data_IF_522550760130
#
_entry.id   IF_522550760130
#
_cell.length_a   1.000
_cell.length_b   1.000
_cell.length_c   1.000
_cell.angle_alpha   90.00
_cell.angle_beta   90.00
_cell.angle_gamma   90.00
#
_symmetry.space_group_name_H-M   'P 1'
#
loop_
_entity.id
_entity.type
_entity.pdbx_description
1 polymer ?
#
# COMPACT_ATOMS: atom_id res chain seq x y z
N UNK A 1 29.13 -100.80 2.34
CA UNK A 1 28.41 -99.11 2.24
C UNK A 1 28.54 -98.31 3.59
N UNK A 2 28.52 -96.96 3.07
CA UNK A 2 29.79 -96.11 4.02
C UNK A 2 27.89 -95.25 4.03
N UNK A 3 27.73 -95.17 5.52
CA UNK A 3 26.96 -93.64 5.83
C UNK A 3 27.67 -92.59 6.09
N UNK A 4 27.49 -91.39 5.59
CA UNK A 4 28.12 -90.18 5.73
C UNK A 4 26.76 -89.19 6.20
N UNK A 5 27.31 -89.05 7.70
CA UNK A 5 26.61 -88.15 8.54
C UNK A 5 27.18 -86.96 7.62
N UNK A 6 25.84 -86.10 7.70
CA UNK A 6 26.11 -84.21 7.24
C UNK A 6 25.84 -83.71 8.79
N UNK A 7 26.78 -83.09 9.21
CA UNK A 7 26.61 -81.88 9.88
C UNK A 7 26.33 -80.62 9.51
N UNK A 8 25.08 -79.89 9.78
CA UNK A 8 25.23 -78.74 10.05
C UNK A 8 25.49 -77.66 10.34
N UNK A 9 26.45 -76.88 10.13
CA UNK A 9 26.58 -75.67 11.15
C UNK A 9 25.75 -74.50 10.97
N UNK A 10 24.73 -74.50 11.90
CA UNK A 10 24.19 -72.68 12.30
C UNK A 10 24.95 -71.53 12.56
N UNK A 11 24.97 -70.78 11.97
CA UNK A 11 25.61 -69.56 12.09
C UNK A 11 25.08 -69.07 12.75
N UNK A 12 25.04 -68.38 13.97
CA UNK A 12 24.54 -67.15 14.23
C UNK A 12 24.82 -66.05 14.06
N UNK A 13 23.86 -65.42 13.34
CA UNK A 13 24.85 -64.13 12.77
C UNK A 13 23.70 -62.94 13.79
N UNK A 14 24.47 -62.30 14.77
CA UNK A 14 24.25 -61.36 15.84
C UNK A 14 23.93 -59.62 14.75
N UNK A 15 22.65 -59.87 14.42
CA UNK A 15 21.81 -58.24 13.83
C UNK A 15 22.06 -57.38 14.64
N UNK A 16 23.10 -56.83 14.90
CA UNK A 16 23.42 -55.08 16.25
C UNK A 16 22.07 -54.10 15.36
N UNK A 17 21.05 -54.29 15.25
CA UNK A 17 19.95 -53.13 14.88
C UNK A 17 20.37 -51.78 15.43
N UNK A 18 21.44 -51.21 14.87
CA UNK A 18 21.70 -49.79 15.13
C UNK A 18 19.93 -49.16 15.13
N UNK A 19 19.49 -48.42 16.41
CA UNK A 19 17.99 -47.78 16.47
C UNK A 19 18.85 -46.05 16.77
N UNK A 20 19.42 -45.35 15.46
CA UNK A 20 19.27 -44.08 15.39
C UNK A 20 18.01 -43.57 16.00
N UNK A 21 17.98 -43.06 17.13
CA UNK A 21 17.58 -42.03 17.50
C UNK A 21 17.31 -40.90 17.01
N UNK A 22 16.90 -40.59 16.08
CA UNK A 22 16.28 -39.74 15.45
C UNK A 22 15.51 -38.10 16.45
N UNK A 23 16.85 -37.76 17.54
CA UNK A 23 16.55 -36.24 18.20
C UNK A 23 15.76 -35.54 17.11
N UNK A 24 14.47 -35.41 17.18
CA UNK A 24 13.49 -34.19 16.66
C UNK A 24 14.63 -32.68 16.81
N UNK A 25 15.24 -32.71 15.71
CA UNK A 25 15.99 -31.27 16.06
C UNK A 25 15.07 -30.00 15.90
N UNK A 26 15.38 -29.56 17.54
CA UNK A 26 14.51 -28.65 17.80
C UNK A 26 14.85 -27.48 16.88
N UNK A 27 14.26 -26.79 16.21
CA UNK A 27 14.55 -25.75 15.29
C UNK A 27 15.20 -24.07 16.48
N UNK A 28 16.25 -23.86 15.96
CA UNK A 28 16.90 -23.21 17.55
C UNK A 28 16.21 -21.78 17.19
N UNK A 29 15.42 -21.52 18.58
CA UNK A 29 14.78 -20.08 18.68
C UNK A 29 16.06 -18.56 18.65
N UNK A 30 15.90 -17.97 17.56
CA UNK A 30 16.21 -16.60 17.96
C UNK A 30 15.69 -15.61 18.66
N UNK A 31 14.81 -15.67 18.23
CA UNK A 31 13.38 -14.70 19.28
C UNK A 31 12.06 -15.23 19.44
N UNK A 32 11.36 -14.62 20.10
CA UNK A 32 10.06 -14.66 20.67
C UNK A 32 9.60 -13.32 20.56
N UNK A 33 8.38 -13.12 19.41
CA UNK A 33 8.19 -11.79 19.38
C UNK A 33 6.50 -11.57 20.22
N UNK A 34 5.84 -11.22 20.80
CA UNK A 34 4.76 -10.97 21.39
C UNK A 34 3.83 -9.90 20.53
N UNK A 35 3.13 -10.17 20.10
CA UNK A 35 2.47 -8.56 19.37
C UNK A 35 0.89 -8.73 20.20
N UNK A 36 0.53 -7.32 20.26
CA UNK A 36 -0.52 -6.86 21.25
C UNK A 36 -1.75 -6.54 19.78
N UNK A 37 -2.73 -7.24 19.76
CA UNK A 37 -3.72 -6.75 19.06
C UNK A 37 -4.92 -7.36 19.24
N UNK A 38 -5.67 -6.67 20.72
CA UNK A 38 -6.30 -6.84 21.88
C UNK A 38 -7.41 -5.84 21.23
N UNK A 39 -7.10 -4.74 20.64
CA UNK A 39 -7.85 -3.90 20.38
C UNK A 39 -8.04 -3.54 18.73
N UNK A 40 -7.56 -4.69 17.94
CA UNK A 40 -7.80 -4.85 17.19
C UNK A 40 -9.25 -5.49 16.25
N UNK A 41 -9.62 -5.24 15.25
CA UNK A 41 -11.10 -5.47 14.73
C UNK A 41 -10.83 -7.08 14.27
N UNK A 42 -11.50 -8.14 15.04
CA UNK A 42 -11.18 -9.24 15.03
C UNK A 42 -10.88 -10.11 13.28
N UNK A 43 -11.51 -9.94 12.65
CA UNK A 43 -11.88 -10.32 11.10
C UNK A 43 -10.71 -9.76 10.44
N UNK A 44 -10.07 -8.86 10.33
CA UNK A 44 -9.02 -8.34 9.38
C UNK A 44 -7.25 -8.95 10.17
N UNK A 45 -7.08 -9.09 8.88
CA UNK A 45 -5.49 -9.71 9.37
C UNK A 45 -4.60 -8.18 9.03
N UNK A 46 -4.10 -7.97 10.08
CA UNK A 46 -2.50 -6.92 10.69
C UNK A 46 -1.59 -6.58 10.35
N UNK A 47 -1.17 -5.88 9.33
CA UNK A 47 0.65 -6.08 9.18
C UNK A 47 1.29 -5.69 10.25
N UNK A 48 1.92 -6.33 10.63
CA UNK A 48 3.05 -6.35 11.46
C UNK A 48 4.50 -6.10 10.68
N UNK A 49 5.68 -5.22 11.32
CA UNK A 49 6.90 -5.02 11.36
C UNK A 49 7.80 -5.29 12.26
N UNK A 50 9.21 -5.64 11.99
CA UNK A 50 10.26 -5.67 13.16
C UNK A 50 11.28 -5.23 12.12
N UNK A 51 12.68 -4.80 13.12
CA UNK A 51 13.94 -4.47 12.80
C UNK A 51 14.51 -5.78 12.65
N UNK A 52 14.77 -6.45 12.20
CA UNK A 52 15.71 -8.15 11.95
C UNK A 52 16.89 -7.75 12.08
N UNK A 53 17.80 -6.57 11.72
CA UNK A 53 19.07 -6.59 12.18
C UNK A 53 19.15 -5.94 13.46
N UNK A 54 17.93 -5.71 14.45
CA UNK A 54 18.32 -5.43 16.10
C UNK A 54 17.92 -6.80 16.66
N UNK A 55 17.85 -7.99 15.75
CA UNK A 55 17.46 -9.48 16.08
C UNK A 55 18.61 -10.75 15.95
N UNK A 56 18.82 -10.36 14.73
CA UNK A 56 19.95 -11.06 14.61
C UNK A 56 20.28 -10.98 13.05
N UNK A 57 21.67 -11.14 13.05
CA UNK A 57 22.77 -11.12 11.79
C UNK A 57 22.65 -12.42 10.45
N UNK A 58 21.55 -13.63 11.30
CA UNK A 58 21.73 -14.53 10.43
C UNK A 58 21.37 -14.25 8.76
N UNK A 59 21.89 -14.87 7.62
CA UNK A 59 20.82 -14.52 6.50
C UNK A 59 19.44 -15.34 6.25
N UNK A 60 18.94 -14.42 5.69
CA UNK A 60 17.13 -14.46 5.19
C UNK A 60 16.88 -15.99 5.09
N UNK A 61 17.91 -16.58 4.20
CA UNK A 61 17.67 -17.51 3.36
C UNK A 61 17.49 -19.15 5.31
N UNK A 62 18.27 -18.32 5.69
CA UNK A 62 17.82 -19.35 6.84
C UNK A 62 17.09 -19.18 8.10
N UNK A 63 16.02 -18.52 8.12
CA UNK A 63 15.31 -17.93 9.51
C UNK A 63 13.86 -18.40 8.70
N UNK A 64 13.41 -18.65 9.75
CA UNK A 64 11.63 -19.63 9.41
C UNK A 64 10.96 -18.30 10.66
N UNK A 65 9.64 -18.01 10.24
CA UNK A 65 8.95 -17.27 11.22
C UNK A 65 7.48 -18.32 11.57
N UNK A 66 7.10 -18.57 13.07
CA UNK A 66 6.17 -19.18 13.38
C UNK A 66 5.25 -18.99 14.35
N UNK A 67 4.13 -19.04 14.20
CA UNK A 67 3.23 -18.26 15.29
C UNK A 67 2.54 -19.63 16.25
N UNK A 68 2.46 -19.24 17.42
CA UNK A 68 2.51 -20.05 19.07
C UNK A 68 1.37 -20.51 19.26
N UNK A 69 0.75 -21.37 19.80
CA UNK A 69 -0.50 -21.41 20.22
C UNK A 69 -0.46 -22.52 21.09
N UNK A 70 -0.22 -22.04 22.45
CA UNK A 70 0.21 -23.54 23.33
C UNK A 70 1.36 -24.53 22.58
N UNK A 71 1.44 -26.08 22.69
CA UNK A 71 1.84 -26.00 22.14
C UNK A 71 2.40 -26.67 20.50
N UNK A 72 1.12 -25.73 20.12
CA UNK A 72 1.40 -25.80 18.46
C UNK A 72 1.69 -24.94 17.71
N UNK A 73 2.87 -25.25 16.84
CA UNK A 73 3.63 -23.95 16.02
C UNK A 73 2.79 -24.57 14.17
N UNK A 74 2.41 -23.35 14.01
CA UNK A 74 1.86 -22.80 12.17
C UNK A 74 3.43 -22.30 12.10
N UNK A 75 3.76 -22.78 10.91
CA UNK A 75 4.45 -21.58 9.85
C UNK A 75 4.05 -20.33 9.64
N UNK A 76 4.11 -19.22 9.45
CA UNK A 76 4.03 -17.77 8.89
C UNK A 76 4.59 -17.33 7.57
N UNK A 77 4.08 -17.27 6.75
CA UNK A 77 4.41 -16.56 5.74
C UNK A 77 5.10 -15.37 5.57
N UNK A 78 6.33 -14.69 5.91
CA UNK A 78 6.63 -13.29 5.53
C UNK A 78 7.47 -12.94 4.50
N UNK A 79 8.06 -11.72 4.80
CA UNK A 79 8.48 -11.32 3.30
C UNK A 79 9.96 -9.77 4.01
N UNK A 80 11.30 -10.08 3.57
CA UNK A 80 11.84 -9.39 4.50
C UNK A 80 11.99 -7.81 3.44
N UNK A 81 11.98 -6.78 3.83
CA UNK A 81 12.39 -5.28 2.93
C UNK A 81 13.76 -5.28 3.57
N UNK A 82 14.77 -5.02 2.37
CA UNK A 82 16.13 -5.03 2.30
C UNK A 82 16.31 -3.15 1.54
N UNK A 83 16.29 -2.20 2.94
CA UNK A 83 16.23 -0.63 2.26
C UNK A 83 17.58 0.07 3.58
N UNK A 84 18.64 -0.56 3.34
CA UNK A 84 19.77 0.21 4.23
C UNK A 84 19.48 -0.68 5.66
N UNK A 85 18.43 -1.41 5.67
CA UNK A 85 17.95 -1.94 6.89
C UNK A 85 17.33 -2.81 6.22
N UNK A 86 16.79 -4.47 6.94
CA UNK A 86 16.50 -5.84 7.40
C UNK A 86 14.90 -5.47 7.90
N UNK A 87 13.92 -5.22 7.20
CA UNK A 87 13.09 -5.05 8.37
C UNK A 87 12.31 -6.56 7.43
N UNK A 88 11.53 -7.28 8.58
CA UNK A 88 10.39 -8.41 8.59
C UNK A 88 9.18 -7.88 8.69
N UNK A 89 8.53 -8.73 7.88
CA UNK A 89 7.18 -8.09 7.35
C UNK A 89 5.90 -9.30 7.50
N UNK A 90 5.11 -9.57 8.26
CA UNK A 90 4.39 -10.54 8.15
C UNK A 90 2.82 -9.67 8.23
N UNK A 91 2.10 -10.97 8.03
CA UNK A 91 -0.07 -10.78 8.21
C UNK A 91 -0.31 -11.54 9.82
N UNK A 92 -0.72 -10.38 10.87
CA UNK A 92 -1.01 -12.12 11.97
C UNK A 92 -2.65 -11.63 12.44
N UNK A 93 -3.66 -12.45 12.63
CA UNK A 93 -4.79 -12.11 13.06
C UNK A 93 -5.15 -12.21 14.11
N UNK A 94 -5.88 -10.59 14.73
CA UNK A 94 -6.11 -10.76 15.93
C UNK A 94 -6.60 -11.37 16.74
N UNK A 95 -6.35 -11.42 18.16
CA UNK A 95 -7.16 -12.00 18.90
C UNK A 95 -7.39 -11.51 20.32
N UNK A 96 -7.44 -11.60 21.37
CA UNK A 96 -8.11 -11.26 22.84
C UNK A 96 -6.98 -11.26 23.72
N UNK A 97 -6.03 -12.06 23.64
CA UNK A 97 -4.74 -12.30 24.32
C UNK A 97 -3.84 -11.80 23.10
N UNK A 98 -2.61 -11.34 23.13
CA UNK A 98 -1.17 -11.25 22.61
C UNK A 98 -1.07 -12.35 21.60
N UNK A 99 -0.87 -12.42 20.68
CA UNK A 99 -0.22 -13.43 19.32
C UNK A 99 1.19 -13.55 19.34
N UNK A 100 2.05 -14.62 19.87
CA UNK A 100 3.37 -14.93 20.19
C UNK A 100 3.82 -15.71 18.45
N UNK A 101 4.95 -15.17 18.09
CA UNK A 101 5.08 -15.15 16.88
C UNK A 101 7.09 -15.75 17.48
N UNK A 102 7.60 -16.93 16.91
CA UNK A 102 9.19 -17.48 17.47
C UNK A 102 9.62 -16.88 16.16
N UNK A 103 10.77 -16.26 15.80
CA UNK A 103 11.67 -16.71 14.69
C UNK A 103 12.45 -17.17 15.16
N UNK A 104 13.01 -18.58 14.25
CA UNK A 104 13.88 -19.56 14.24
C UNK A 104 14.75 -19.88 13.37
N UNK A 105 15.67 -20.63 13.69
CA UNK A 105 16.75 -20.92 12.45
C UNK A 105 16.03 -21.94 11.97
N UNK A 106 16.19 -22.08 10.47
CA UNK A 106 15.36 -22.92 9.71
C UNK A 106 14.79 -22.03 8.37
N UNK A 107 14.45 -23.07 7.50
CA UNK A 107 14.48 -22.85 5.86
C UNK A 107 12.85 -21.67 5.67
N UNK A 108 12.53 -20.71 5.09
CA UNK A 108 11.76 -19.87 4.53
C UNK A 108 10.51 -20.84 4.51
N UNK A 109 9.21 -20.06 5.08
CA UNK A 109 8.19 -21.09 4.11
C UNK A 109 7.85 -20.53 2.85
N UNK A 110 7.71 -21.60 1.80
CA UNK A 110 7.32 -21.49 0.56
C UNK A 110 5.78 -21.03 0.50
N UNK A 111 5.30 -19.45 0.47
CA UNK A 111 4.24 -19.11 0.27
C UNK A 111 3.72 -19.71 -1.22
N UNK A 112 2.51 -20.32 -1.57
CA UNK A 112 2.08 -20.38 -3.14
C UNK A 112 1.61 -19.70 -3.37
N UNK A 113 0.90 -18.91 -2.08
CA UNK A 113 -0.02 -17.42 -2.58
C UNK A 113 1.13 -16.06 -2.62
N UNK A 114 1.03 -15.70 -3.52
CA UNK A 114 1.68 -14.04 -4.16
C UNK A 114 1.09 -13.01 -4.52
N UNK A 115 1.05 -11.86 -4.08
CA UNK A 115 0.83 -10.83 -4.94
C UNK A 115 1.24 -10.73 -6.23
N UNK A 116 1.38 -10.19 -6.89
CA UNK A 116 2.43 -9.92 -7.60
C UNK A 116 2.45 -8.62 -8.14
N UNK A 117 3.34 -8.37 -9.40
CA UNK A 117 3.92 -6.72 -9.47
C UNK A 117 4.45 -7.25 -11.21
N UNK A 118 3.66 -6.71 -11.85
CA UNK A 118 4.15 -6.69 -13.53
C UNK A 118 3.88 -5.48 -14.60
N UNK A 119 5.07 -5.41 -14.78
CA UNK A 119 5.34 -4.19 -15.72
C UNK A 119 4.89 -4.44 -17.46
N UNK A 120 4.09 -4.20 -17.95
CA UNK A 120 3.70 -4.28 -19.35
C UNK A 120 3.11 -3.12 -19.95
N UNK A 121 3.06 -3.03 -21.22
CA UNK A 121 2.47 -2.12 -22.13
C UNK A 121 2.32 -0.69 -21.64
N UNK A 122 3.57 -0.04 -21.03
CA UNK A 122 3.37 0.90 -20.73
C UNK A 122 2.55 1.63 -18.87
N UNK A 123 2.60 0.30 -18.02
CA UNK A 123 2.01 0.55 -16.80
C UNK A 123 2.51 -0.77 -15.79
N UNK A 124 2.31 -0.82 -14.79
CA UNK A 124 2.92 -1.31 -13.85
C UNK A 124 1.08 -2.25 -12.72
N UNK A 125 0.69 -3.10 -12.95
CA UNK A 125 -0.35 -3.85 -12.75
C UNK A 125 0.15 -4.71 -11.40
N UNK A 126 -0.66 -4.38 -10.39
CA UNK A 126 -0.46 -5.21 -8.78
C UNK A 126 -1.63 -6.37 -9.08
N UNK A 127 -1.85 -7.48 -8.67
CA UNK A 127 -2.75 -8.59 -8.83
C UNK A 127 -2.36 -9.73 -7.71
N UNK A 128 -3.69 -9.97 -7.41
CA UNK A 128 -3.54 -11.40 -6.60
C UNK A 128 -3.96 -12.31 -7.26
N UNK A 129 -3.95 -13.62 -8.00
CA UNK A 129 -4.06 -14.95 -8.66
C UNK A 129 -3.95 -14.58 -10.27
N UNK A 130 -5.78 -14.10 -10.29
CA UNK A 130 -5.95 -13.60 -11.78
C UNK A 130 -6.80 -12.21 -11.34
N UNK A 131 -6.56 -12.01 -10.33
CA UNK A 131 -7.21 -10.70 -10.26
C UNK A 131 -6.87 -9.45 -10.22
N UNK A 132 -7.32 -8.28 -10.69
CA UNK A 132 -6.62 -7.17 -10.66
C UNK A 132 -6.84 -6.36 -9.82
N UNK A 133 -5.90 -5.36 -8.92
CA UNK A 133 -6.36 -4.74 -7.75
C UNK A 133 -5.98 -3.49 -8.20
N UNK A 134 -5.16 -2.90 -8.68
CA UNK A 134 -4.39 -1.48 -9.20
C UNK A 134 -3.49 -1.69 -10.28
N UNK A 135 -3.58 -0.31 -11.42
CA UNK A 135 -2.76 -0.01 -12.73
C UNK A 135 -2.10 0.85 -12.15
N UNK A 136 -1.05 1.17 -12.23
CA UNK A 136 -0.05 2.37 -12.61
C UNK A 136 0.52 2.67 -13.51
N UNK A 137 -0.15 3.85 -14.60
CA UNK A 137 0.66 4.53 -15.63
C UNK A 137 1.73 4.71 -15.61
N UNK A 138 2.88 4.21 -16.20
CA UNK A 138 3.63 5.46 -16.12
C UNK A 138 4.35 5.91 -17.40
N UNK A 139 3.65 5.23 -18.52
CA UNK A 139 3.74 5.73 -20.20
C UNK A 139 3.26 6.57 -19.83
N UNK A 140 3.05 7.85 -20.39
CA UNK A 140 2.39 8.87 -21.13
C UNK A 140 1.04 8.17 -21.59
N UNK A 141 -0.13 8.54 -21.02
CA UNK A 141 -1.63 8.74 -21.74
C UNK A 141 -1.54 10.08 -22.24
N UNK A 142 -2.07 9.91 -23.95
CA UNK A 142 -2.94 10.89 -24.35
C UNK A 142 -4.63 11.17 -24.32
N UNK A 143 -4.80 12.07 -24.54
CA UNK A 143 -6.09 12.72 -24.54
C UNK A 143 -7.22 12.05 -25.53
N UNK A 144 -8.63 11.51 -25.49
CA UNK A 144 -8.74 11.32 -26.68
C UNK A 144 -8.78 12.03 -27.69
N UNK A 145 -8.90 11.42 -29.13
CA UNK A 145 -8.54 12.46 -30.32
C UNK A 145 -9.39 13.11 -30.61
N UNK A 146 -8.87 14.21 -30.81
CA UNK A 146 -9.70 15.63 -30.97
C UNK A 146 -9.85 16.83 -30.04
N UNK A 147 -8.79 16.08 -28.93
CA UNK A 147 -8.65 16.85 -27.82
C UNK A 147 -7.42 17.14 -27.25
N UNK A 148 -6.99 18.10 -27.35
CA UNK A 148 -5.96 19.34 -26.47
C UNK A 148 -4.94 17.75 -25.99
N UNK A 149 -3.41 17.83 -26.53
CA UNK A 149 -2.48 17.13 -26.14
C UNK A 149 -1.92 17.91 -25.22
N UNK A 150 -2.30 19.08 -24.49
CA UNK A 150 -1.52 19.34 -23.36
C UNK A 150 -2.16 18.65 -22.50
N UNK A 151 -3.56 17.55 -22.35
CA UNK A 151 -3.84 16.91 -21.28
C UNK A 151 -3.48 15.70 -21.43
N UNK A 152 -2.54 15.58 -22.24
CA UNK A 152 -1.56 14.13 -21.69
C UNK A 152 -0.94 14.21 -20.38
N UNK A 153 -0.73 12.89 -19.32
CA UNK A 153 -0.27 12.66 -18.28
C UNK A 153 0.00 10.96 -18.21
N UNK A 154 1.74 11.32 -17.69
CA UNK A 154 1.76 9.93 -16.89
C UNK A 154 1.93 10.27 -15.63
N UNK A 155 2.30 8.56 -14.65
CA UNK A 155 2.50 8.91 -13.31
C UNK A 155 1.29 8.65 -12.41
N UNK A 156 0.09 8.04 -12.71
CA UNK A 156 -0.71 7.91 -11.97
C UNK A 156 -2.03 6.38 -12.21
N UNK A 157 -2.82 6.24 -10.95
CA UNK A 157 -3.38 5.04 -10.84
C UNK A 157 -4.53 5.15 -11.47
N UNK A 158 -4.96 4.32 -12.23
CA UNK A 158 -6.04 3.52 -12.85
C UNK A 158 -5.66 2.62 -13.98
N UNK A 159 -6.99 1.44 -14.04
CA UNK A 159 -7.62 1.29 -13.02
C UNK A 159 -7.15 0.97 -11.44
N UNK A 160 -8.08 1.69 -10.60
CA UNK A 160 -8.22 0.98 -9.05
C UNK A 160 -9.17 0.08 -9.25
N UNK A 161 -9.23 -1.50 -8.83
CA UNK A 161 -10.33 -2.30 -8.83
C UNK A 161 -10.94 -3.07 -7.60
N UNK A 162 -12.32 -2.94 -6.98
CA UNK A 162 -12.30 -3.28 -6.29
C UNK A 162 -12.36 -5.41 -6.11
N UNK A 163 -12.35 -5.60 -5.09
CA UNK A 163 -11.98 -7.37 -4.69
C UNK A 163 -12.60 -7.89 -6.00
N UNK A 164 -14.14 -7.72 -6.68
CA UNK A 164 -14.63 -8.05 -7.52
C UNK A 164 -14.32 -8.12 -8.85
N UNK A 165 -13.70 -6.84 -9.03
CA UNK A 165 -13.31 -6.30 -10.33
C UNK A 165 -13.90 -5.06 -10.94
N UNK A 166 -14.83 -4.59 -10.16
CA UNK A 166 -15.28 -2.88 -10.71
C UNK A 166 -14.14 -2.34 -11.16
N UNK A 167 -14.31 -1.26 -11.79
CA UNK A 167 -13.30 0.00 -11.54
C UNK A 167 -14.02 1.29 -11.08
N UNK A 168 -13.18 1.31 -9.88
CA UNK A 168 -13.69 2.57 -9.05
C UNK A 168 -12.78 4.02 -9.43
N UNK A 169 -11.86 3.73 -10.19
CA UNK A 169 -11.64 5.27 -10.91
C UNK A 169 -12.22 5.37 -12.37
N UNK A 170 -12.48 7.01 -13.12
CA UNK A 170 -12.49 7.52 -14.03
C UNK A 170 -10.75 8.37 -14.71
N UNK A 171 -10.85 8.42 -15.93
CA UNK A 171 -9.98 9.18 -16.45
C UNK A 171 -10.39 9.74 -17.77
N UNK A 172 -9.26 11.46 -17.74
CA UNK A 172 -9.69 11.96 -19.15
C UNK A 172 -11.61 12.45 -19.25
N UNK A 173 -12.22 12.44 -18.03
CA UNK A 173 -14.14 13.02 -18.17
C UNK A 173 -14.02 14.01 -19.33
N UNK A 174 -15.61 14.18 -20.02
CA UNK A 174 -15.09 15.21 -20.73
C UNK A 174 -15.39 16.71 -20.15
N UNK A 175 -15.73 16.53 -18.62
CA UNK A 175 -16.25 17.20 -18.10
C UNK A 175 -15.14 18.39 -17.27
N UNK A 176 -13.88 17.08 -17.51
CA UNK A 176 -12.10 17.41 -17.11
C UNK A 176 -11.40 16.26 -17.25
N UNK A 177 -10.67 17.21 -18.61
CA UNK A 177 -9.96 16.03 -19.26
C UNK A 177 -7.98 15.57 -18.22
N UNK A 178 -8.33 16.59 -17.52
CA UNK A 178 -7.05 16.84 -16.35
C UNK A 178 -7.16 15.93 -14.92
N UNK A 179 -8.17 14.98 -15.41
CA UNK A 179 -8.75 14.27 -14.34
C UNK A 179 -8.19 13.10 -14.50
N UNK A 180 -7.08 11.93 -13.48
CA UNK A 180 -6.84 10.85 -13.64
C UNK A 180 -6.50 9.99 -12.59
N UNK A 181 -7.74 9.18 -12.57
CA UNK A 181 -8.08 7.85 -11.46
C UNK A 181 -7.51 8.62 -9.77
N UNK A 182 -6.54 7.95 -9.94
CA UNK A 182 -5.68 8.82 -8.43
C UNK A 182 -4.15 9.36 -8.63
N UNK A 183 -4.46 10.29 -8.68
CA UNK A 183 -3.19 11.29 -9.10
C UNK A 183 -2.80 12.44 -7.57
N UNK A 184 -1.24 13.04 -7.53
CA UNK A 184 -0.73 13.28 -6.81
C UNK A 184 -0.55 14.90 -7.39
N UNK A 185 -0.90 15.83 -8.05
CA UNK A 185 -0.30 17.14 -8.90
C UNK A 185 -0.98 18.54 -7.57
N UNK A 186 -0.35 19.50 -7.57
CA UNK A 186 -0.39 20.91 -7.00
C UNK A 186 -0.96 22.15 -7.86
N UNK A 187 -1.98 22.73 -7.86
CA UNK A 187 -2.56 23.96 -8.45
C UNK A 187 -1.92 25.37 -7.62
N UNK A 188 -2.02 26.57 -8.23
CA UNK A 188 -1.36 27.85 -7.83
C UNK A 188 0.08 27.60 -7.01
N UNK A 189 1.07 26.97 -7.17
CA UNK A 189 2.33 26.92 -7.14
C UNK A 189 3.36 28.20 -7.62
N UNK A 190 4.00 28.94 -6.48
CA UNK A 190 4.95 30.06 -6.78
C UNK A 190 6.17 29.55 -7.09
N UNK A 191 6.83 29.21 -8.23
CA UNK A 191 8.62 28.69 -8.25
C UNK A 191 9.25 29.86 -9.18
N UNK A 192 9.73 30.51 -8.77
CA UNK A 192 10.90 31.46 -9.08
C UNK A 192 10.10 32.97 -9.45
N UNK A 193 9.44 33.25 -8.72
CA UNK A 193 8.60 34.22 -8.64
C UNK A 193 7.12 34.14 -10.01
N UNK A 194 7.15 32.70 -10.83
CA UNK A 194 5.90 32.33 -11.42
C UNK A 194 4.91 31.88 -10.75
N UNK A 195 4.15 31.80 -11.15
CA UNK A 195 2.75 31.05 -11.05
C UNK A 195 2.56 30.36 -11.95
N UNK A 196 2.85 28.85 -11.51
CA UNK A 196 2.61 27.33 -11.90
C UNK A 196 1.64 26.69 -11.53
N UNK A 197 1.35 25.59 -12.92
CA UNK A 197 0.17 24.95 -12.60
C UNK A 197 0.47 23.63 -12.61
N UNK A 198 0.63 22.49 -12.15
CA UNK A 198 1.08 21.51 -12.35
C UNK A 198 -0.81 20.14 -12.43
N UNK A 199 -1.58 20.86 -12.06
CA UNK A 199 -2.63 20.04 -12.01
C UNK A 199 -3.73 19.87 -13.42
N UNK A 200 -3.78 21.39 -13.78
CA UNK A 200 -4.74 21.84 -14.68
C UNK A 200 -4.80 21.60 -16.47
N UNK A 201 -3.84 21.45 -16.43
CA UNK A 201 -2.59 21.21 -17.82
C UNK A 201 -3.08 22.06 -19.05
N UNK A 202 -4.25 22.65 -18.86
CA UNK A 202 -4.83 23.54 -20.07
C UNK A 202 -4.00 24.88 -20.65
N UNK A 203 -3.51 25.57 -19.37
CA UNK A 203 -2.78 26.53 -19.97
C UNK A 203 -1.41 26.42 -19.83
N UNK A 204 -0.73 25.08 -20.08
CA UNK A 204 0.25 24.50 -20.28
C UNK A 204 1.89 24.86 -19.79
N UNK A 205 1.61 25.54 -18.06
CA UNK A 205 2.07 25.63 -17.61
C UNK A 205 3.24 24.90 -16.71
N UNK A 206 2.50 23.92 -16.82
CA UNK A 206 3.46 22.32 -15.99
C UNK A 206 2.67 21.31 -16.42
N UNK A 207 3.26 20.07 -15.62
CA UNK A 207 2.95 19.52 -15.47
C UNK A 207 3.68 17.93 -14.66
N UNK A 208 3.14 17.17 -13.88
CA UNK A 208 4.32 16.02 -13.15
C UNK A 208 4.10 14.79 -14.16
N UNK A 209 5.43 14.39 -14.04
CA UNK A 209 6.02 13.43 -14.96
C UNK A 209 6.36 12.23 -14.51
N UNK A 210 6.22 11.13 -14.67
CA UNK A 210 6.62 10.21 -14.61
C UNK A 210 8.56 9.92 -14.48
N UNK A 211 9.60 9.64 -14.08
CA UNK A 211 10.57 9.38 -14.56
C UNK A 211 11.56 7.89 -14.38
N UNK A 212 11.11 7.43 -13.09
CA UNK A 212 11.89 6.32 -13.31
C UNK A 212 11.37 5.20 -12.29
N UNK A 213 11.69 3.88 -12.07
CA UNK A 213 11.07 3.20 -11.10
C UNK A 213 12.54 2.95 -10.42
N UNK A 214 12.25 3.22 -8.71
CA UNK A 214 13.14 3.09 -7.75
C UNK A 214 13.42 1.44 -7.46
N UNK A 215 12.12 0.99 -7.23
CA UNK A 215 11.89 -0.36 -7.18
C UNK A 215 10.40 -1.00 -7.27
N UNK A 216 10.27 -2.12 -7.39
CA UNK A 216 9.63 -2.86 -7.53
C UNK A 216 9.83 -4.16 -6.51
N UNK A 217 8.73 -4.16 -5.84
CA UNK A 217 9.03 -5.45 -5.27
C UNK A 217 7.56 -6.17 -4.88
N UNK A 218 7.66 -8.00 -4.66
CA UNK A 218 6.48 -8.60 -4.38
C UNK A 218 6.79 -10.05 -3.91
N UNK A 219 5.56 -10.23 -3.19
CA UNK A 219 5.97 -10.68 -2.31
C UNK A 219 4.85 -11.87 -1.36
N UNK A 220 4.87 -12.83 -0.74
CA UNK A 220 3.42 -13.04 0.04
C UNK A 220 2.84 -12.14 1.18
N UNK A 221 3.45 -10.82 1.73
CA UNK A 221 3.11 -10.24 2.25
C UNK A 221 2.49 -8.84 1.09
N UNK A 222 3.05 -8.42 0.83
CA UNK A 222 2.58 -6.70 -0.08
C UNK A 222 3.27 -7.53 -1.76
N UNK A 223 2.92 -6.52 -2.15
CA UNK A 223 3.75 -6.24 -3.58
C UNK A 223 3.62 -4.38 -3.44
N UNK A 224 4.71 -4.05 -4.01
CA UNK A 224 5.28 -2.53 -3.84
C UNK A 224 5.81 -1.75 -4.65
N UNK A 225 5.54 -1.01 -5.41
CA UNK A 225 6.57 -0.12 -6.28
C UNK A 225 6.98 1.04 -5.79
N UNK A 226 7.99 1.62 -6.13
CA UNK A 226 8.50 2.76 -5.71
C UNK A 226 8.96 3.53 -6.95
N UNK A 227 8.61 5.02 -7.31
CA UNK A 227 8.53 5.59 -8.62
C UNK A 227 9.13 7.30 -8.48
N UNK A 228 9.97 7.63 -9.07
CA UNK A 228 10.55 9.30 -9.34
C UNK A 228 9.22 9.63 -10.50
N UNK A 229 9.06 10.56 -9.78
CA UNK A 229 8.58 11.92 -10.44
C UNK A 229 8.89 13.14 -10.33
N UNK A 230 8.66 13.82 -11.83
CA UNK A 230 9.37 15.60 -11.65
C UNK A 230 8.04 16.18 -11.89
N UNK A 231 7.92 16.90 -11.23
CA UNK A 231 7.13 18.57 -11.51
C UNK A 231 7.55 19.75 -12.00
N UNK A 232 7.49 19.62 -13.55
CA UNK A 232 8.22 20.01 -14.73
C UNK A 232 7.17 21.28 -14.89
N UNK A 233 8.27 22.46 -14.82
CA UNK A 233 7.47 23.95 -14.90
C UNK A 233 8.30 24.00 -16.72
N UNK A 234 6.87 24.83 -17.34
CA UNK A 234 7.05 25.15 -19.14
C UNK A 234 7.19 26.73 -18.60
N UNK A 235 8.49 27.09 -18.95
CA UNK A 235 8.66 28.65 -18.98
C UNK A 235 8.43 29.53 -20.54
N UNK A 236 8.37 30.46 -20.65
CA UNK A 236 7.81 31.25 -21.57
C UNK A 236 8.96 31.32 -22.72
N UNK A 237 10.12 30.70 -22.66
CA UNK A 237 11.36 30.55 -23.24
C UNK A 237 11.21 29.42 -24.08
N UNK A 238 10.11 28.66 -23.63
CA UNK A 238 10.21 27.29 -24.43
C UNK A 238 11.10 26.12 -23.46
N UNK A 239 12.08 26.15 -22.83
CA UNK A 239 12.54 25.67 -21.56
C UNK A 239 11.60 24.83 -20.68
N UNK A 240 12.35 24.13 -20.06
CA UNK A 240 11.38 22.80 -19.23
C UNK A 240 12.75 23.10 -17.61
N UNK A 241 12.08 23.29 -16.70
CA UNK A 241 12.59 23.44 -15.27
C UNK A 241 11.83 22.26 -14.08
N UNK A 242 12.53 21.64 -13.47
CA UNK A 242 11.86 21.01 -12.42
C UNK A 242 11.48 21.99 -11.17
N UNK A 243 10.65 21.72 -10.69
CA UNK A 243 10.48 22.70 -9.18
C UNK A 243 10.18 21.61 -8.23
N UNK A 244 9.93 20.47 -8.13
CA UNK A 244 9.62 19.17 -7.18
C UNK A 244 10.30 18.03 -7.80
N UNK A 245 10.97 17.14 -7.06
CA UNK A 245 11.02 16.05 -7.24
C UNK A 245 10.26 15.43 -6.05
N UNK A 246 9.28 14.16 -6.66
CA UNK A 246 8.44 13.50 -5.91
C UNK A 246 8.49 11.92 -6.12
N UNK A 247 8.88 11.10 -5.09
CA UNK A 247 9.04 9.85 -4.44
C UNK A 247 7.91 9.20 -3.93
N UNK A 248 7.33 8.39 -4.96
CA UNK A 248 5.68 8.00 -4.79
C UNK A 248 6.12 5.97 -4.28
N UNK A 249 5.58 6.13 -3.04
CA UNK A 249 5.55 4.61 -2.70
C UNK A 249 4.15 3.86 -2.81
N UNK A 250 3.96 3.18 -3.68
CA UNK A 250 2.16 2.22 -3.57
C UNK A 250 2.85 0.88 -2.96
N UNK A 251 1.62 0.90 -2.00
CA UNK A 251 2.12 -0.88 -1.67
C UNK A 251 0.82 -1.38 -1.57
N UNK A 252 0.21 -2.37 -1.91
CA UNK A 252 -0.72 -3.37 -1.70
C UNK A 252 -0.46 -4.65 -0.77
N UNK A 253 -1.26 -5.14 0.42
CA UNK A 253 -0.89 -5.63 1.02
C UNK A 253 -1.46 -6.83 0.53
N UNK A 254 -1.11 -8.25 0.83
CA UNK A 254 -1.77 -9.71 0.47
C UNK A 254 -3.30 -9.44 0.75
N UNK A 255 -4.36 -9.68 -0.34
CA UNK A 255 -5.48 -9.97 0.41
C UNK A 255 -5.56 -11.52 0.77
N UNK A 256 -6.39 -11.70 2.16
CA UNK A 256 -6.68 -13.01 2.23
C UNK A 256 -7.96 -13.50 1.85
N UNK A 257 -7.55 -15.13 1.58
CA UNK A 257 -8.54 -15.91 0.69
C UNK A 257 -10.21 -15.27 1.20
N UNK A 258 -10.94 -15.28 0.36
CA UNK A 258 -12.73 -15.28 1.00
C UNK A 258 -12.44 -13.80 1.48
N UNK A 259 -11.84 -12.80 1.72
CA UNK A 259 -11.81 -11.19 2.14
C UNK A 259 -12.50 -10.20 1.07
N UNK A 260 -13.63 -9.76 0.81
CA UNK A 260 -13.89 -8.72 0.30
C UNK A 260 -13.47 -7.10 0.36
N UNK A 261 -11.78 -7.02 0.67
CA UNK A 261 -11.10 -6.32 0.75
C UNK A 261 -9.95 -6.42 0.50
N UNK A 262 -9.06 -5.17 0.22
CA UNK A 262 -7.74 -5.14 0.91
C UNK A 262 -7.22 -3.64 1.07
N UNK A 263 -5.95 -3.41 1.02
CA UNK A 263 -5.55 -2.54 1.79
C UNK A 263 -4.30 -1.58 0.82
N UNK A 264 -4.65 -0.65 0.49
CA UNK A 264 -3.09 0.16 -0.17
C UNK A 264 -2.78 1.35 0.16
N UNK A 265 -1.29 1.23 0.18
CA UNK A 265 -1.18 2.51 1.24
C UNK A 265 -0.15 3.38 0.63
N UNK A 266 -0.22 4.70 0.41
CA UNK A 266 0.36 5.81 -0.81
C UNK A 266 1.10 6.22 0.45
N UNK A 267 2.55 6.38 0.17
CA UNK A 267 3.38 7.49 0.39
C UNK A 267 4.09 8.53 -0.14
N UNK A 268 3.90 9.67 -0.31
CA UNK A 268 4.49 10.68 -1.24
C UNK A 268 5.21 11.40 -0.27
N UNK A 269 6.95 11.87 -1.04
CA UNK A 269 7.73 12.28 0.19
C UNK A 269 8.10 13.91 -1.34
N UNK A 270 8.14 14.83 -0.84
CA UNK A 270 8.69 15.87 -1.98
C UNK A 270 9.95 16.29 -1.58
N UNK A 271 10.76 17.14 -2.62
CA UNK A 271 11.85 17.86 -1.93
C UNK A 271 11.52 19.08 -3.08
N UNK A 272 12.42 19.71 -2.93
CA UNK A 272 12.80 21.13 -3.52
C UNK A 272 13.80 20.46 -4.73
N UNK A 273 13.88 20.33 -6.04
CA UNK A 273 14.29 20.00 -7.51
C UNK A 273 16.35 20.97 -7.46
N UNK A 274 15.82 22.19 -6.85
CA UNK A 274 16.62 23.18 -6.67
C UNK A 274 16.99 24.26 -5.71
N UNK A 275 18.03 24.68 -5.44
CA UNK A 275 17.82 25.75 -4.53
C UNK A 275 17.09 26.91 -4.50
N UNK A 276 16.00 27.20 -5.22
CA UNK A 276 15.07 27.62 -4.87
C UNK A 276 14.03 26.93 -3.81
N UNK A 277 13.36 27.43 -3.12
CA UNK A 277 11.72 27.09 -2.40
C UNK A 277 10.58 26.91 -3.11
N UNK A 278 9.61 26.39 -3.00
CA UNK A 278 8.31 26.32 -3.68
C UNK A 278 7.02 26.11 -3.05
N UNK A 279 6.04 27.60 -3.10
CA UNK A 279 4.87 27.56 -2.13
C UNK A 279 3.91 27.27 -2.92
N UNK A 280 3.56 26.12 -2.13
CA UNK A 280 2.38 25.59 -2.75
C UNK A 280 1.18 26.36 -1.85
N UNK A 281 0.54 27.46 -2.88
CA UNK A 281 -0.85 28.11 -2.29
C UNK A 281 -1.50 28.16 -1.65
N UNK A 282 -2.51 28.61 -0.64
CA UNK A 282 -3.96 28.36 -0.54
C UNK A 282 -4.57 28.34 -2.58
N UNK A 283 -5.79 27.15 -1.84
CA UNK A 283 -6.26 26.83 -2.84
C UNK A 283 -7.36 25.89 -3.35
N UNK A 284 -8.24 25.63 -3.43
CA UNK A 284 -9.83 24.94 -2.97
C UNK A 284 -9.35 23.78 -3.86
N UNK A 285 -8.19 22.71 -4.00
CA UNK A 285 -7.70 21.64 -4.34
C UNK A 285 -6.01 21.59 -4.56
N UNK A 286 -5.60 20.43 -4.57
CA UNK A 286 -4.08 20.10 -4.78
C UNK A 286 -3.85 19.10 -4.06
N UNK A 287 -2.73 18.54 -3.81
CA UNK A 287 -2.39 16.78 -3.60
C UNK A 287 -3.15 15.86 -3.99
N UNK A 288 -3.16 14.57 -3.15
CA UNK A 288 -3.78 13.65 -3.32
C UNK A 288 -5.50 13.44 -4.25
N UNK A 289 -5.68 13.27 -5.19
CA UNK A 289 -7.39 13.29 -5.82
C UNK A 289 -7.59 11.92 -6.26
N UNK A 290 -9.45 11.95 -6.04
CA UNK A 290 -9.67 10.33 -5.91
C UNK A 290 -10.69 10.88 -7.41
N UNK A 291 -11.03 10.95 -8.58
CA UNK A 291 -11.98 10.37 -9.71
C UNK A 291 -12.24 9.63 -9.63
N UNK A 292 -13.60 9.22 -9.42
CA UNK A 292 -14.26 7.93 -9.19
C UNK A 292 -14.41 7.77 -10.30
N UNK A 293 -15.26 6.68 -10.28
CA UNK A 293 -15.70 5.78 -11.83
C UNK A 293 -16.94 6.48 -12.13
N UNK A 294 -17.41 6.49 -13.49
CA UNK A 294 -18.57 6.98 -14.39
C UNK A 294 -19.78 6.59 -13.93
N UNK A 295 -19.68 5.23 -13.50
CA UNK A 295 -20.97 4.14 -12.96
C UNK A 295 -21.69 4.72 -11.57
N UNK A 296 -21.20 5.73 -10.82
CA UNK A 296 -21.31 6.64 -9.58
C UNK A 296 -22.24 7.90 -9.64
N UNK A 297 -23.27 7.92 -9.42
CA UNK A 297 -24.19 9.52 -9.42
C UNK A 297 -24.53 9.28 -8.16
N UNK A 298 -25.39 10.53 -8.25
CA UNK A 298 -26.00 11.28 -6.73
C UNK A 298 -27.09 10.49 -6.32
N UNK A 299 -27.74 8.88 -7.56
CA UNK A 299 -28.98 8.27 -7.07
C UNK A 299 -28.40 7.02 -6.33
N UNK A 300 -26.96 6.10 -6.89
CA UNK A 300 -26.26 5.75 -6.54
C UNK A 300 -25.13 5.32 -5.51
N UNK A 301 -24.75 6.50 -5.10
CA UNK A 301 -23.48 6.32 -4.58
C UNK A 301 -23.03 7.33 -3.20
N UNK A 302 -22.94 7.36 -2.18
CA UNK A 302 -22.83 8.26 -1.06
C UNK A 302 -21.39 8.57 -0.73
N UNK A 303 -21.27 9.67 0.19
CA UNK A 303 -20.07 9.44 0.63
C UNK A 303 -20.31 9.96 2.45
N UNK A 304 -19.37 9.54 3.16
CA UNK A 304 -19.03 10.01 4.64
C UNK A 304 -18.02 10.05 5.49
N UNK A 305 -17.94 11.15 5.83
CA UNK A 305 -15.87 11.91 6.62
C UNK A 305 -16.59 11.55 7.83
N UNK A 306 -14.97 11.40 8.59
CA UNK A 306 -15.31 10.53 9.96
C UNK A 306 -15.90 11.85 11.03
N UNK A 307 -16.57 12.93 10.27
CA UNK A 307 -17.29 13.78 10.89
C UNK A 307 -18.47 13.38 11.11
N UNK A 308 -18.51 12.97 10.18
CA UNK A 308 -20.62 12.19 9.87
C UNK A 308 -21.05 13.39 8.40
N UNK A 309 -20.16 14.08 7.89
CA UNK A 309 -20.85 15.18 6.84
C UNK A 309 -20.80 14.15 5.30
N UNK A 310 -21.43 14.66 4.92
CA UNK A 310 -21.83 13.87 3.17
C UNK A 310 -21.63 14.67 2.18
N UNK A 311 -22.18 14.33 1.22
CA UNK A 311 -21.54 15.16 -0.19
C UNK A 311 -22.15 16.98 -0.20
N UNK A 312 -23.15 16.64 0.84
CA UNK A 312 -24.03 17.93 1.00
C UNK A 312 -23.28 19.14 1.70
N UNK A 313 -22.46 18.83 2.27
CA UNK A 313 -21.71 20.01 3.59
C UNK A 313 -20.45 19.04 3.93
N UNK A 314 -19.71 18.45 3.06
CA UNK A 314 -18.69 17.90 3.69
C UNK A 314 -17.15 18.46 3.06
N UNK A 315 -17.39 19.32 1.30
CA UNK A 315 -16.41 20.17 1.33
C UNK A 315 -15.76 21.04 1.71
N UNK A 316 -15.02 21.44 1.90
CA UNK A 316 -13.80 22.53 3.02
C UNK A 316 -14.09 22.10 4.36
N UNK A 317 -14.38 21.24 4.34
CA UNK A 317 -14.18 20.65 6.33
C UNK A 317 -13.12 19.59 6.09
N UNK A 318 -12.90 19.69 7.68
CA UNK A 318 -11.76 18.40 7.64
C UNK A 318 -11.61 17.18 8.05
N UNK A 319 -11.47 16.15 8.11
CA UNK A 319 -11.51 14.85 8.08
C UNK A 319 -10.44 13.64 8.61
N UNK A 320 -10.36 12.78 8.80
CA UNK A 320 -9.41 11.89 9.17
C UNK A 320 -9.57 10.86 8.03
N UNK A 321 -10.66 10.24 7.87
CA UNK A 321 -11.02 10.08 6.67
C UNK A 321 -12.18 9.93 5.38
N UNK A 322 -12.76 9.79 4.63
CA UNK A 322 -13.57 9.43 3.85
C UNK A 322 -14.01 8.18 3.08
N UNK A 323 -15.24 7.72 3.24
CA UNK A 323 -15.76 7.05 2.12
C UNK A 323 -16.26 6.97 0.97
N UNK A 324 -16.19 6.32 -0.14
CA UNK A 324 -17.03 6.64 -0.93
C UNK A 324 -16.89 5.43 -1.75
N UNK A 325 -18.78 4.96 -1.77
CA UNK A 325 -18.80 3.95 -2.00
C UNK A 325 -20.48 4.25 -2.86
N UNK A 326 -20.94 3.06 -3.66
CA UNK A 326 -21.69 2.93 -4.33
C UNK A 326 -22.09 1.50 -5.36
N UNK A 327 -23.67 1.30 -5.54
CA UNK A 327 -23.89 0.52 -6.35
C UNK A 327 -23.14 0.58 -7.82
N UNK A 328 -22.56 -0.93 -8.33
CA UNK A 328 -21.92 -0.83 -9.56
C UNK A 328 -21.84 -1.67 -10.00
N UNK A 329 -22.39 -1.98 -10.99
CA UNK A 329 -23.61 -3.29 -11.81
C UNK A 329 -24.51 -3.94 -11.00
N UNK A 330 -23.85 -4.71 -10.45
CA UNK A 330 -25.02 -5.93 -9.82
C UNK A 330 -24.40 -5.69 -8.79
N UNK A 331 -23.33 -4.86 -7.77
CA UNK A 331 -22.65 -4.97 -6.65
C UNK A 331 -22.75 -3.65 -6.47
N UNK A 332 -22.26 -3.82 -5.16
CA UNK A 332 -21.58 -2.65 -4.54
C UNK A 332 -20.22 -2.51 -4.10
N UNK A 333 -19.68 -1.40 -4.54
CA UNK A 333 -17.93 -1.38 -4.03
C UNK A 333 -18.06 -0.09 -3.38
N UNK A 334 -16.88 -0.10 -3.04
CA UNK A 334 -16.29 1.65 -2.80
C UNK A 334 -15.20 1.43 -2.10
N UNK A 335 -14.17 2.60 -0.94
CA UNK A 335 -13.20 2.66 -0.61
C UNK A 335 -13.16 3.54 0.79
N UNK A 336 -12.50 3.37 1.64
CA UNK A 336 -12.49 4.48 2.44
C UNK A 336 -11.02 5.25 2.29
N UNK A 337 -10.95 6.61 2.08
CA UNK A 337 -9.86 6.98 1.58
C UNK A 337 -9.12 7.67 2.88
N UNK A 338 -7.57 7.42 3.50
CA UNK A 338 -7.20 8.00 4.80
C UNK A 338 -6.49 8.79 4.99
N UNK A 339 -6.79 9.69 6.03
CA UNK A 339 -4.90 10.56 6.12
C UNK A 339 -4.59 10.38 7.50
N UNK A 340 -3.25 10.28 7.55
CA UNK A 340 -2.24 10.35 8.49
C UNK A 340 -1.96 11.49 9.37
N UNK A 341 -1.74 10.64 10.92
CA UNK A 341 -1.57 12.48 11.20
C UNK A 341 -0.54 13.22 11.40
N UNK A 342 0.61 12.54 10.88
CA UNK A 342 1.79 13.54 10.31
C UNK A 342 1.82 14.50 9.09
N UNK A 343 0.83 14.67 8.82
CA UNK A 343 0.66 15.26 6.94
C UNK A 343 0.50 16.73 7.36
N UNK A 344 0.62 17.62 6.20
CA UNK A 344 0.71 18.87 6.35
C UNK A 344 -0.79 19.27 6.66
N UNK A 345 -1.47 19.98 7.99
CA UNK A 345 -2.18 20.49 7.36
C UNK A 345 -3.46 19.32 8.01
N UNK A 346 -3.09 18.25 9.36
CA UNK A 346 -4.04 17.25 9.62
C UNK A 346 -4.48 17.81 10.60
N UNK A 347 -5.94 17.36 10.99
CA UNK A 347 -6.50 16.67 10.10
C UNK A 347 -7.05 17.31 8.64
N UNK A 348 -6.51 16.70 7.27
CA UNK A 348 -6.60 17.61 6.29
C UNK A 348 -8.07 17.98 5.73
N UNK A 349 -8.13 19.40 5.18
CA UNK A 349 -9.59 19.80 4.38
C UNK A 349 -9.42 19.32 3.37
N UNK A 350 -10.52 19.01 3.27
CA UNK A 350 -11.42 17.74 1.66
C UNK A 350 -12.11 18.80 0.72
N UNK A 351 -11.90 18.69 -0.63
CA UNK A 351 -12.42 18.91 -1.28
C UNK A 351 -13.30 17.71 -1.98
N UNK A 352 -14.69 18.08 -1.98
CA UNK A 352 -15.91 17.04 -1.99
C UNK A 352 -16.72 17.46 -3.18
N UNK A 353 -16.95 17.04 -4.58
CA UNK A 353 -17.99 17.51 -5.12
C UNK A 353 -19.26 17.11 -4.92
N UNK A 354 -20.09 18.32 -4.74
CA UNK A 354 -21.42 18.50 -4.03
C UNK A 354 -22.35 17.22 -4.89
N UNK A 355 -23.76 16.83 -4.68
CA UNK A 355 -24.40 15.97 -4.77
C UNK A 355 -24.78 16.12 -6.55
N UNK A 356 -24.95 17.94 -6.61
CA UNK A 356 -25.42 18.12 -8.71
C UNK A 356 -24.28 18.12 -9.20
N UNK A 357 -23.34 18.23 -8.97
CA UNK A 357 -22.05 17.98 -10.12
C UNK A 357 -21.76 17.66 -11.27
N UNK A 358 -22.10 18.04 -12.31
CA UNK A 358 -22.07 17.71 -13.52
C UNK A 358 -23.25 17.51 -13.95
N UNK A 359 -24.54 18.17 -13.13
CA UNK A 359 -25.66 17.42 -13.22
C UNK A 359 -26.15 16.06 -12.39
N UNK A 360 -25.42 15.04 -13.04
CA UNK A 360 -25.67 13.64 -12.63
C UNK A 360 -24.97 13.09 -11.48
N UNK A 361 -24.24 14.42 -10.67
CA UNK A 361 -23.57 14.06 -9.61
C UNK A 361 -22.34 13.14 -9.70
N UNK A 362 -21.69 13.69 -10.41
CA UNK A 362 -20.00 13.15 -10.52
C UNK A 362 -19.41 12.90 -9.14
N UNK A 363 -18.73 11.49 -8.72
CA UNK A 363 -17.72 11.73 -7.49
C UNK A 363 -16.51 12.34 -7.68
N UNK A 364 -16.00 12.71 -6.61
CA UNK A 364 -14.90 13.41 -6.39
C UNK A 364 -14.58 13.46 -5.08
N UNK A 365 -13.00 13.01 -4.43
CA UNK A 365 -12.50 13.53 -3.07
C UNK A 365 -11.31 13.60 -3.51
N UNK A 366 -10.84 14.71 -2.68
CA UNK A 366 -9.37 15.03 -2.45
C UNK A 366 -9.12 15.65 -1.11
N UNK A 367 -8.25 14.57 -0.49
CA UNK A 367 -7.25 15.75 0.70
C UNK A 367 -6.59 16.65 0.42
N UNK A 368 -6.95 17.94 0.49
CA UNK A 368 -6.68 18.98 -0.02
C UNK A 368 -5.65 19.73 1.52
N UNK A 369 -4.15 19.42 1.41
CA UNK A 369 -3.44 20.06 2.37
C UNK A 369 -3.38 21.84 2.67
N UNK A 370 -3.46 21.92 1.30
CA UNK A 370 -2.88 23.95 1.38
C UNK A 370 -4.53 24.33 0.97
N UNK A 371 -5.63 23.81 1.29
CA UNK A 371 -7.17 24.27 0.88
C UNK A 371 -7.62 25.99 1.83
N UNK A 372 -6.80 25.73 2.86
CA UNK A 372 -7.18 26.95 4.01
C UNK A 372 -5.58 27.64 4.14
N UNK A 373 -4.61 27.10 3.85
CA UNK A 373 -3.19 28.23 4.08
C UNK A 373 -2.37 27.60 3.16
N UNK A 374 -1.21 28.40 3.13
CA UNK A 374 -0.28 27.93 1.85
C UNK A 374 1.17 27.12 2.79
N UNK A 375 1.56 26.61 1.82
CA UNK A 375 2.85 25.12 2.25
C UNK A 375 4.07 25.75 1.62
N UNK A 376 4.91 26.02 2.42
CA UNK A 376 6.42 26.65 2.25
C UNK A 376 7.01 25.13 2.06
N UNK A 377 7.33 24.60 1.10
CA UNK A 377 8.76 23.42 0.90
C UNK A 377 9.77 24.36 0.65
N UNK A 378 10.97 23.98 1.49
CA UNK A 378 12.37 24.41 1.43
C UNK A 378 13.04 23.35 0.74
N UNK A 379 14.66 23.78 0.18
CA UNK A 379 15.40 23.33 0.06
C UNK A 379 16.07 22.27 0.87
N UNK A 380 16.42 20.89 0.98
CA UNK A 380 17.17 20.47 1.94
C UNK A 380 15.88 19.73 2.57
N UNK A 381 14.87 19.96 2.42
CA UNK A 381 13.72 19.42 3.55
C UNK A 381 12.80 18.11 2.51
N UNK A 382 12.62 17.15 3.89
CA UNK A 382 11.58 16.05 3.02
C UNK A 382 10.07 16.55 3.41
N UNK A 383 9.22 16.68 2.51
CA UNK A 383 8.27 16.48 3.36
C UNK A 383 7.66 15.06 2.69
N UNK A 384 6.48 14.43 3.87
CA UNK A 384 6.09 13.23 3.41
C UNK A 384 4.23 13.53 3.82
N UNK A 385 3.68 12.82 2.98
CA UNK A 385 2.74 12.93 2.96
C UNK A 385 1.92 11.36 2.96
N UNK A 386 1.12 10.35 4.21
CA UNK A 386 1.03 9.35 3.89
C UNK A 386 -0.80 9.29 4.01
N UNK A 387 -1.18 8.13 3.16
CA UNK A 387 -2.62 8.03 2.61
C UNK A 387 -2.60 6.37 2.67
N UNK A 388 -3.59 5.67 3.29
CA UNK A 388 -4.17 4.79 3.18
C UNK A 388 -5.65 4.62 2.47
N UNK A 389 -5.97 3.25 1.51
CA UNK A 389 -7.15 2.96 0.44
C UNK A 389 -7.83 1.49 1.28
N UNK A 390 -8.91 2.05 2.14
CA UNK A 390 -9.55 0.00 2.36
C UNK A 390 -10.50 0.17 1.64
N UNK A 391 -10.12 -1.06 0.24
CA UNK A 391 -10.80 -0.99 -1.08
C UNK A 391 -11.86 -2.26 -0.52
N UNK A 392 -12.68 -2.11 -0.88
CA UNK A 392 -13.88 -2.89 -0.46
C UNK A 392 -14.99 -3.53 -1.60
N UNK A 393 -15.56 -4.83 -1.37
CA UNK A 393 -16.75 -5.21 -2.17
C UNK A 393 -18.13 -5.18 -0.87
N UNK A 394 -19.39 -5.10 -1.13
CA UNK A 394 -20.60 -4.48 -0.06
C UNK A 394 -20.32 -2.99 0.42
N UNK A 395 -20.99 -3.12 1.59
CA UNK A 395 -21.17 -1.28 2.19
C UNK A 395 -20.05 -1.46 3.70
N UNK A 396 -20.00 -0.26 3.40
CA UNK A 396 -18.55 -0.16 4.85
C UNK A 396 -19.62 0.89 5.83
N UNK A 397 -19.19 0.59 6.84
CA UNK A 397 -19.82 1.75 8.08
C UNK A 397 -18.59 2.71 8.59
N UNK A 398 -19.04 4.00 9.51
CA UNK A 398 -17.92 4.59 10.16
C UNK A 398 -17.28 3.63 11.04
N UNK A 399 -17.83 2.96 11.76
CA UNK A 399 -16.99 2.05 13.10
C UNK A 399 -16.44 1.19 12.01
N UNK A 400 -16.06 0.74 11.08
CA UNK A 400 -15.23 -0.22 9.95
C UNK A 400 -13.92 0.37 9.51
N UNK A 401 -14.47 2.07 9.26
CA UNK A 401 -13.28 2.77 8.65
C UNK A 401 -12.70 3.47 9.66
N UNK A 402 -13.53 4.07 11.11
CA UNK A 402 -12.92 4.33 12.68
C UNK A 402 -11.65 3.46 12.41
N UNK A 403 -11.90 2.15 12.61
CA UNK A 403 -11.16 0.95 12.89
C UNK A 403 -10.09 0.57 12.28
N UNK A 404 -10.20 0.60 10.60
CA UNK A 404 -9.29 0.60 9.49
C UNK A 404 -8.37 1.88 9.87
N UNK A 405 -8.84 3.17 9.83
CA UNK A 405 -7.55 4.40 10.59
C UNK A 405 -7.04 4.03 11.38
N UNK A 406 -7.58 3.53 12.72
CA UNK A 406 -7.31 3.06 14.08
C UNK A 406 -5.86 2.09 13.98
N UNK A 407 -5.81 1.06 12.86
CA UNK A 407 -4.75 0.17 12.21
C UNK A 407 -3.85 0.68 11.45
N UNK A 408 -4.27 2.09 11.02
CA UNK A 408 -2.86 2.66 9.63
C UNK A 408 -2.15 3.52 10.92
N UNK A 409 -2.99 4.10 11.74
CA UNK A 409 -2.07 5.17 12.44
C UNK A 409 -1.67 5.14 13.53
N UNK A 410 -2.00 3.53 14.13
CA UNK A 410 -1.45 2.82 15.56
C UNK A 410 -0.70 1.61 15.26
N UNK A 411 0.68 1.33 14.79
CA UNK A 411 1.27 -0.22 14.32
C UNK A 411 0.85 -1.18 15.71
N UNK A 412 1.05 -2.05 15.63
CA UNK A 412 0.86 -2.95 16.73
C UNK A 412 2.26 -2.88 17.83
N UNK A 413 2.03 -2.67 18.84
CA UNK A 413 2.85 -2.56 20.05
C UNK A 413 3.50 -4.63 19.78
N UNK A 414 4.68 -4.51 19.58
CA UNK A 414 5.46 -5.76 19.67
C UNK A 414 6.86 -5.70 21.35
N UNK A 415 6.57 -6.84 21.92
CA UNK A 415 7.60 -6.92 22.79
C UNK A 415 8.82 -8.28 21.97
N UNK A 416 9.48 -7.85 21.90
CA UNK A 416 11.20 -8.64 21.31
C UNK A 416 11.53 -9.16 22.56
N UNK A 417 11.85 -10.84 22.93
CA UNK A 417 12.51 -11.00 23.74
C UNK A 417 13.74 -12.36 23.21
N UNK A 418 14.95 -11.57 23.27
CA UNK A 418 16.26 -12.50 22.19
C UNK A 418 16.56 -13.64 22.89
N UNK A 419 16.35 -14.81 22.43
CA UNK A 419 17.48 -16.20 22.75
C UNK A 419 18.75 -16.22 22.74
N UNK A 420 19.52 -16.29 23.42
CA UNK A 420 21.01 -16.07 23.07
C UNK A 420 21.28 -17.49 22.53
N UNK A 421 21.63 -17.17 20.52
CA UNK A 421 22.44 -18.50 20.08
C UNK A 421 23.56 -19.00 21.17
N UNK A 422 22.93 -20.25 21.75
CA UNK A 422 23.77 -21.52 22.27
C UNK A 422 25.48 -21.25 20.91
N UNK A 423 26.37 -20.50 21.44
CA UNK A 423 27.32 -20.43 20.36
C UNK A 423 28.16 -22.46 21.14
N UNK A 424 27.47 -23.14 20.09
CA UNK A 424 28.21 -24.29 20.14
C UNK A 424 29.58 -24.14 20.00
N UNK A 425 30.68 -24.15 20.93
CA UNK A 425 32.16 -24.44 20.50
C UNK A 425 32.68 -25.39 20.23
#
# INVERSE_FOLDING_TARGET
MINIEKRILVRFGCFIVFSAMLTPLHAQRIATLEVDLKKRTPEKEIHVQVDLDAITTLPDSVISLVAIQGNKKTPVAYQIENKGKRILHWLAKPAAVPVVFALEKGKPLKSADHIKAIREDGALTISNGNKNLLRYNYKTVYPPKGIDTAFKRSGFIHPLWSPHGQELTRIQAPDHYHHYGLWNPWTHVVFEGDTVDFWNLKDRKGTVRFVDFVSVNAGPVYAEYQTLHDHVVFKKDGTEKVALNELQSVRIFQPQKNEDYYIADITIQLNCASDEPVLLKEYRYGGLGWRATEKWSKENSETLTSEGKTRKDADGTKARWVILQGKIDDDYAGAVMMSYPTNYNYPEPLRIWPENMNGRGDVYANFSPTKDKDWLLEKGKTYTLKYRFLVYNGHTSKERAEAAWGDFTSPPAIKIKLNPLNSNK
#
